data_IF_512840875118
#
_entry.id   IF_512840875118
#
_cell.length_a   1.000
_cell.length_b   1.000
_cell.length_c   1.000
_cell.angle_alpha   90.00
_cell.angle_beta   90.00
_cell.angle_gamma   90.00
#
_symmetry.space_group_name_H-M   'P 1'
#
loop_
_entity.id
_entity.type
_entity.pdbx_description
1 polymer ?
#
# COMPACT_ATOMS: atom_id res chain seq x y z
N UNK A 1 18.29 66.70 7.56
CA UNK A 1 17.29 66.86 6.71
C UNK A 1 16.59 65.02 6.06
N UNK A 2 16.22 64.03 6.56
CA UNK A 2 16.28 62.99 6.54
C UNK A 2 14.94 62.88 5.33
N UNK A 3 15.15 62.20 4.28
CA UNK A 3 14.43 62.38 3.07
C UNK A 3 13.06 62.20 2.94
N UNK A 4 11.62 62.64 3.37
CA UNK A 4 10.50 61.86 3.37
C UNK A 4 9.89 60.98 2.61
N UNK A 5 10.84 60.77 1.79
CA UNK A 5 10.07 59.67 0.50
C UNK A 5 10.54 58.21 1.24
N UNK A 6 11.62 58.05 1.79
CA UNK A 6 12.04 57.16 3.00
C UNK A 6 10.68 56.16 3.48
N UNK A 7 10.05 57.23 4.36
CA UNK A 7 9.29 56.95 5.30
C UNK A 7 7.94 56.44 4.55
N UNK A 8 7.57 56.89 3.64
CA UNK A 8 6.49 56.43 2.59
C UNK A 8 6.56 55.26 1.82
N UNK A 9 7.65 55.18 1.45
CA UNK A 9 7.63 53.53 0.65
C UNK A 9 7.52 52.19 1.90
N UNK A 10 8.31 52.77 3.04
CA UNK A 10 8.16 51.68 4.44
C UNK A 10 7.13 51.75 4.74
N UNK A 11 6.04 52.39 4.86
CA UNK A 11 4.73 52.22 5.05
C UNK A 11 3.65 51.81 4.60
N UNK A 12 3.95 51.98 2.92
CA UNK A 12 3.40 51.65 1.71
C UNK A 12 3.65 49.73 1.98
N UNK A 13 4.89 49.32 2.03
CA UNK A 13 4.98 47.96 2.15
C UNK A 13 4.75 47.53 3.32
N UNK A 14 4.72 48.28 4.44
CA UNK A 14 3.86 46.89 5.75
C UNK A 14 2.56 47.02 5.07
N UNK A 15 1.69 48.09 5.14
CA UNK A 15 0.42 48.36 4.48
C UNK A 15 0.06 46.84 3.26
N UNK A 16 0.54 46.75 1.98
CA UNK A 16 1.15 45.93 0.95
C UNK A 16 1.42 44.72 1.81
N UNK A 17 2.26 43.83 3.05
CA UNK A 17 2.14 42.77 3.24
C UNK A 17 1.07 42.27 4.12
N UNK A 18 0.62 43.49 5.12
CA UNK A 18 -1.06 43.37 6.16
C UNK A 18 -1.89 43.07 5.56
N UNK A 19 -1.96 43.73 4.43
CA UNK A 19 -3.16 43.49 3.08
C UNK A 19 -3.21 42.12 2.26
N UNK A 20 -1.60 41.85 1.78
CA UNK A 20 -1.59 40.97 1.38
C UNK A 20 -2.11 39.70 2.34
N UNK A 21 -1.29 39.56 4.10
CA UNK A 21 -1.71 38.28 5.24
C UNK A 21 -3.08 38.60 5.07
N UNK A 22 -3.80 39.30 5.20
CA UNK A 22 -5.31 39.81 5.41
C UNK A 22 -6.02 38.86 4.20
N UNK A 23 -5.95 39.26 2.93
CA UNK A 23 -6.06 38.71 2.16
C UNK A 23 -5.66 36.94 1.91
N UNK A 24 -5.14 36.49 2.47
CA UNK A 24 -4.40 35.02 2.18
C UNK A 24 -5.24 34.27 3.12
N UNK A 25 -5.40 35.22 4.38
CA UNK A 25 -6.08 34.67 5.77
C UNK A 25 -6.78 33.64 5.45
N UNK A 26 -8.01 34.17 4.52
CA UNK A 26 -9.81 34.39 4.22
C UNK A 26 -9.46 33.04 3.00
N UNK A 27 -8.01 33.30 2.11
CA UNK A 27 -7.89 32.14 1.14
C UNK A 27 -7.26 30.77 1.51
N UNK A 28 -6.99 30.43 2.84
CA UNK A 28 -6.70 29.27 2.95
C UNK A 28 -7.81 28.60 4.14
N UNK A 29 -8.74 28.45 3.56
CA UNK A 29 -9.46 27.48 3.94
C UNK A 29 -9.77 26.23 3.20
N UNK A 30 -9.15 25.23 3.22
CA UNK A 30 -8.80 24.49 1.97
C UNK A 30 -10.47 23.67 2.24
N UNK A 31 -11.16 23.55 0.85
CA UNK A 31 -12.15 23.11 0.90
C UNK A 31 -12.17 21.72 1.42
N UNK A 32 -13.18 21.13 2.04
CA UNK A 32 -13.59 19.77 2.44
C UNK A 32 -13.11 18.69 1.38
N UNK A 33 -13.19 18.98 0.39
CA UNK A 33 -12.52 18.29 -0.87
C UNK A 33 -11.36 17.63 -0.71
N UNK A 34 -9.96 18.76 -0.88
CA UNK A 34 -8.81 18.79 -0.43
C UNK A 34 -8.13 17.54 0.59
N UNK A 35 -9.09 17.33 1.23
CA UNK A 35 -8.75 16.13 2.76
C UNK A 35 -8.93 14.68 2.27
N UNK A 36 -9.84 14.38 0.70
CA UNK A 36 -9.58 12.94 0.53
C UNK A 36 -8.86 13.14 -0.95
N UNK A 37 -7.34 14.17 -1.07
CA UNK A 37 -6.74 14.02 -1.75
C UNK A 37 -5.13 13.46 -1.18
N UNK A 38 -6.01 11.86 -2.00
CA UNK A 38 -4.60 10.73 -1.81
C UNK A 38 -2.84 11.40 -1.77
N UNK A 39 -2.30 11.07 -0.64
CA UNK A 39 -0.77 11.73 -0.77
C UNK A 39 -0.07 11.16 -1.75
N UNK A 40 -0.40 10.35 -2.46
CA UNK A 40 -0.36 9.28 -3.87
C UNK A 40 -0.13 10.14 -5.29
N UNK A 41 -0.63 11.39 -5.57
CA UNK A 41 -1.33 12.38 -5.88
C UNK A 41 0.04 13.13 -6.00
N UNK A 42 0.20 14.03 -4.61
CA UNK A 42 1.19 14.78 -4.51
C UNK A 42 2.42 14.25 -4.90
N UNK A 43 2.45 12.84 -4.84
CA UNK A 43 4.02 12.64 -5.24
C UNK A 43 4.18 12.49 -6.51
N UNK A 44 2.60 12.00 -7.02
CA UNK A 44 3.10 12.06 -8.64
C UNK A 44 3.32 13.04 -9.48
N UNK A 45 3.29 14.35 -8.81
CA UNK A 45 3.39 15.43 -9.47
C UNK A 45 4.86 16.32 -8.90
N UNK A 46 5.53 15.80 -7.84
CA UNK A 46 6.65 16.34 -7.92
C UNK A 46 7.86 15.51 -8.52
N UNK A 47 7.52 14.47 -9.24
CA UNK A 47 8.58 13.91 -10.67
C UNK A 47 9.75 13.65 -10.28
N UNK A 48 9.66 12.37 -9.65
CA UNK A 48 10.65 11.66 -9.00
C UNK A 48 10.12 9.78 -10.36
N UNK A 49 10.75 10.06 -11.54
CA UNK A 49 10.50 9.25 -12.88
C UNK A 49 10.94 8.20 -12.10
N UNK A 50 10.01 7.08 -11.91
CA UNK A 50 10.01 5.54 -11.72
C UNK A 50 8.58 5.30 -11.05
N UNK A 51 7.61 4.71 -11.26
CA UNK A 51 6.75 4.12 -9.94
C UNK A 51 7.18 3.58 -9.26
N UNK A 52 7.31 3.91 -7.84
CA UNK A 52 7.59 3.18 -6.45
C UNK A 52 7.03 1.74 -6.47
N UNK A 53 7.36 1.20 -6.10
CA UNK A 53 7.36 -0.45 -5.78
C UNK A 53 6.15 0.02 -4.65
N UNK A 54 5.01 -0.58 -4.22
CA UNK A 54 4.31 -0.66 -3.03
C UNK A 54 5.15 -1.37 -2.46
N UNK A 55 4.89 -0.98 -1.16
CA UNK A 55 5.32 -1.89 0.22
C UNK A 55 4.83 -3.00 0.39
N UNK A 56 3.89 -3.67 0.07
CA UNK A 56 3.34 -5.05 -0.23
C UNK A 56 4.56 -5.70 -0.47
N UNK A 57 5.05 -5.68 -1.63
CA UNK A 57 5.92 -6.13 -2.30
C UNK A 57 7.23 -6.86 -1.46
N UNK A 58 7.25 -6.26 -0.92
CA UNK A 58 8.31 -5.99 0.41
C UNK A 58 7.85 -7.57 1.21
N UNK A 59 6.66 -7.02 2.06
CA UNK A 59 5.79 -8.59 2.39
C UNK A 59 5.96 -9.90 1.47
N UNK A 60 5.49 -9.40 0.37
CA UNK A 60 5.16 -10.59 -0.95
C UNK A 60 6.63 -11.16 -1.38
N UNK A 61 7.79 -10.52 -1.20
CA UNK A 61 9.41 -10.92 -0.96
C UNK A 61 9.36 -11.94 0.11
N UNK A 62 9.43 -11.59 1.23
CA UNK A 62 9.18 -12.54 2.36
C UNK A 62 8.40 -13.56 2.80
N UNK A 63 7.40 -13.68 2.08
CA UNK A 63 6.81 -14.89 2.16
C UNK A 63 6.34 -15.73 1.16
N UNK A 64 7.30 -14.92 -0.09
CA UNK A 64 7.62 -16.08 -1.59
C UNK A 64 9.11 -16.47 -1.05
N UNK A 65 9.83 -15.84 -0.37
CA UNK A 65 10.90 -16.38 -0.07
C UNK A 65 11.13 -17.25 0.53
N UNK A 66 11.68 -18.93 0.29
CA UNK A 66 12.16 -19.84 1.24
C UNK A 66 13.01 -19.39 2.64
N UNK A 67 12.27 -19.73 3.60
CA UNK A 67 12.96 -20.10 4.71
C UNK A 67 12.96 -18.28 5.39
N UNK A 68 12.41 -17.36 4.83
CA UNK A 68 12.46 -15.83 5.01
C UNK A 68 11.27 -15.85 5.89
N UNK A 69 11.79 -15.48 7.04
CA UNK A 69 10.92 -14.69 8.64
C UNK A 69 11.40 -13.08 8.99
N UNK A 70 10.25 -12.53 9.03
CA UNK A 70 9.99 -11.05 9.82
C UNK A 70 10.73 -11.18 10.84
N UNK A 71 12.12 -9.98 10.99
CA UNK A 71 12.59 -10.04 12.50
C UNK A 71 11.81 -9.02 13.23
N UNK A 72 11.83 -9.71 14.71
CA UNK A 72 10.97 -8.79 15.62
C UNK A 72 11.95 -7.35 15.92
N UNK A 73 12.99 -7.55 15.55
CA UNK A 73 13.90 -6.32 15.82
C UNK A 73 13.74 -4.97 15.22
N UNK A 74 12.64 -5.21 14.36
CA UNK A 74 12.26 -3.82 13.55
C UNK A 74 11.17 -3.07 13.80
N UNK A 75 11.24 -2.10 14.43
CA UNK A 75 10.17 -0.89 14.47
C UNK A 75 8.89 -0.61 13.40
N UNK A 76 7.79 -0.92 13.44
CA UNK A 76 7.33 -0.87 12.70
C UNK A 76 6.55 0.54 13.02
N UNK A 77 6.75 1.39 14.21
CA UNK A 77 6.47 2.47 14.34
C UNK A 77 6.87 3.73 13.20
N UNK A 78 7.83 3.57 12.00
CA UNK A 78 8.76 4.13 11.71
C UNK A 78 7.55 4.83 9.85
N UNK A 79 7.76 5.80 9.57
CA UNK A 79 7.03 6.56 8.53
C UNK A 79 7.38 5.91 7.13
N UNK A 80 6.20 5.70 6.25
CA UNK A 80 5.31 4.97 5.74
C UNK A 80 6.26 5.03 4.38
N UNK A 81 7.59 3.71 3.65
CA UNK A 81 8.14 3.90 2.42
C UNK A 81 8.99 2.49 2.29
N UNK A 82 9.56 2.11 3.45
CA UNK A 82 11.03 1.90 3.36
C UNK A 82 11.24 0.46 3.33
N UNK A 83 11.32 -0.13 1.73
CA UNK A 83 11.22 -1.73 1.22
C UNK A 83 12.31 -2.28 2.19
N UNK A 84 13.60 -1.07 2.43
CA UNK A 84 14.63 -1.82 2.72
C UNK A 84 14.48 -2.63 4.31
N UNK A 85 13.13 -2.45 4.53
CA UNK A 85 13.13 -3.50 5.96
C UNK A 85 12.73 -4.84 5.39
N UNK A 86 12.34 -5.04 4.54
CA UNK A 86 12.08 -6.72 3.67
C UNK A 86 13.44 -6.78 3.62
N UNK A 87 14.41 -6.09 3.11
CA UNK A 87 15.53 -6.81 2.88
C UNK A 87 16.54 -7.49 3.79
N UNK A 88 16.09 -8.73 4.07
CA UNK A 88 16.78 -9.77 5.43
C UNK A 88 18.16 -10.10 4.84
N UNK A 89 18.89 -9.64 4.35
CA UNK A 89 20.17 -10.17 3.47
C UNK A 89 21.43 -9.48 2.59
N UNK A 90 20.76 -8.47 1.55
CA UNK A 90 21.15 -8.02 0.64
C UNK A 90 20.07 -7.14 -0.11
N UNK A 91 20.80 -6.21 -0.90
CA UNK A 91 20.39 -5.01 -1.93
C UNK A 91 19.12 -5.50 -2.50
N UNK A 92 17.58 -5.43 -2.99
CA UNK A 92 17.18 -5.64 -3.45
C UNK A 92 16.44 -5.01 -4.51
N UNK A 93 16.80 -5.11 -5.96
CA UNK A 93 16.23 -4.40 -6.92
C UNK A 93 14.63 -4.39 -7.01
N UNK A 94 14.25 -3.76 -6.03
CA UNK A 94 12.12 -3.84 -6.05
C UNK A 94 11.76 -3.71 -7.35
N UNK A 95 12.01 -3.62 -8.05
CA UNK A 95 11.30 -3.51 -9.53
C UNK A 95 11.66 -4.62 -10.31
N UNK A 96 12.53 -5.32 -10.54
CA UNK A 96 12.99 -6.90 -11.07
C UNK A 96 12.33 -7.73 -9.62
N UNK A 97 12.58 -7.41 -8.57
CA UNK A 97 12.03 -8.37 -7.34
C UNK A 97 10.10 -8.62 -7.64
N UNK A 98 9.56 -7.02 -7.73
CA UNK A 98 8.33 -6.75 -8.30
C UNK A 98 8.00 -7.69 -9.52
N UNK A 99 8.34 -8.27 -10.73
CA UNK A 99 8.38 -8.73 -11.67
C UNK A 99 8.28 -10.17 -11.57
N UNK A 100 9.49 -10.45 -10.91
CA UNK A 100 9.39 -11.80 -10.41
C UNK A 100 8.39 -12.25 -9.86
N UNK A 101 8.39 -11.97 -8.62
CA UNK A 101 6.76 -12.14 -7.77
C UNK A 101 5.18 -12.46 -8.66
N UNK A 102 5.30 -11.22 -9.54
CA UNK A 102 3.99 -11.46 -10.33
C UNK A 102 3.93 -12.35 -11.58
N UNK A 103 5.28 -12.86 -11.86
CA UNK A 103 5.00 -13.99 -12.83
C UNK A 103 5.11 -14.96 -12.40
N UNK A 104 5.53 -15.11 -10.72
CA UNK A 104 5.59 -16.42 -10.23
C UNK A 104 4.34 -16.54 -9.31
N UNK A 105 3.61 -15.70 -8.73
CA UNK A 105 3.00 -16.00 -8.08
C UNK A 105 2.06 -14.93 -7.62
N UNK A 106 0.90 -14.21 -8.89
CA UNK A 106 0.68 -13.60 -9.42
C UNK A 106 -0.92 -13.50 -8.33
N UNK A 107 -1.36 -14.73 -8.13
CA UNK A 107 -2.40 -14.93 -6.85
C UNK A 107 -1.37 -15.65 -5.49
N UNK A 108 -1.76 -14.79 -4.05
CA UNK A 108 -1.52 -15.45 -3.11
C UNK A 108 -3.03 -15.49 -1.87
N UNK A 109 -3.03 -16.59 -1.77
CA UNK A 109 -3.57 -16.33 -0.30
C UNK A 109 -2.87 -16.70 1.08
N UNK A 110 -3.34 -15.53 2.04
CA UNK A 110 -2.79 -15.52 2.95
C UNK A 110 -4.23 -16.13 3.94
N UNK A 111 -3.43 -17.26 4.48
CA UNK A 111 -4.80 -17.93 5.11
C UNK A 111 -4.51 -18.34 6.74
N UNK A 112 -5.44 -19.39 6.93
CA UNK A 112 -4.75 -20.11 8.50
C UNK A 112 -5.74 -21.51 8.09
N UNK A 113 -4.98 -22.37 8.19
CA UNK A 113 -4.96 -24.06 7.82
C UNK A 113 -5.89 -24.26 8.53
N UNK A 114 -6.67 -24.06 9.74
CA UNK A 114 -7.96 -25.08 10.70
C UNK A 114 -9.28 -23.32 9.90
N UNK A 115 -8.75 -22.59 9.29
CA UNK A 115 -10.00 -21.31 9.61
C UNK A 115 -11.00 -21.44 8.17
N UNK A 116 -12.39 -21.97 8.07
CA UNK A 116 -13.75 -22.13 7.37
C UNK A 116 -14.07 -21.34 6.30
N UNK A 117 -13.45 -19.92 6.59
CA UNK A 117 -13.70 -19.05 5.44
C UNK A 117 -12.23 -19.02 4.44
N UNK A 118 -11.20 -19.18 5.13
CA UNK A 118 -9.49 -19.44 4.33
C UNK A 118 -9.85 -21.20 3.33
N UNK A 119 -10.20 -21.71 3.86
CA UNK A 119 -10.78 -23.20 3.23
C UNK A 119 -12.07 -22.70 1.92
N UNK A 120 -12.87 -22.09 2.36
CA UNK A 120 -14.04 -21.80 1.10
C UNK A 120 -13.47 -21.44 0.18
N UNK A 121 -12.77 -19.65 0.42
CA UNK A 121 -12.35 -19.35 -0.48
C UNK A 121 -10.87 -19.91 -1.26
N UNK A 122 -10.13 -21.01 -1.12
CA UNK A 122 -9.30 -21.65 -1.78
C UNK A 122 -10.23 -22.87 -2.36
N UNK A 123 -11.61 -23.36 -1.98
CA UNK A 123 -12.08 -23.99 -2.75
C UNK A 123 -12.81 -23.88 -4.21
N UNK A 124 -13.16 -21.91 -3.89
CA UNK A 124 -13.55 -21.03 -5.06
C UNK A 124 -12.61 -21.53 -5.84
N UNK A 125 -11.18 -20.65 -5.77
CA UNK A 125 -9.85 -20.54 -6.60
C UNK A 125 -10.02 -21.41 -7.39
N UNK A 126 -9.48 -22.79 -6.60
CA UNK A 126 -8.78 -24.18 -7.21
C UNK A 126 -9.95 -24.22 -8.41
N UNK A 127 -11.15 -23.75 -9.05
CA UNK A 127 -11.76 -23.80 -9.79
C UNK A 127 -11.71 -23.93 -10.78
N UNK A 128 -10.90 -22.60 -10.91
CA UNK A 128 -10.42 -21.58 -11.99
C UNK A 128 -8.69 -22.17 -12.55
N UNK A 129 -8.38 -23.51 -12.29
CA UNK A 129 -7.01 -23.93 -12.74
C UNK A 129 -6.35 -23.11 -12.66
N UNK A 130 -5.85 -21.83 -11.99
CA UNK A 130 -4.32 -21.12 -12.23
C UNK A 130 -3.25 -21.52 -12.54
N UNK A 131 -2.53 -20.71 -13.19
CA UNK A 131 -1.28 -20.86 -13.78
C UNK A 131 -0.84 -19.60 -14.12
N UNK A 132 0.60 -19.87 -12.94
CA UNK A 132 0.86 -20.27 -11.97
C UNK A 132 0.07 -20.75 -10.80
N UNK A 133 0.53 -21.54 -9.84
CA UNK A 133 -0.87 -22.35 -8.87
C UNK A 133 -1.16 -21.44 -8.06
N UNK A 134 -2.22 -21.45 -7.44
CA UNK A 134 -2.08 -20.62 -6.32
C UNK A 134 -1.22 -20.75 -5.47
N UNK A 135 -0.44 -19.65 -4.81
CA UNK A 135 0.59 -19.39 -3.57
C UNK A 135 -0.19 -19.60 -1.98
N UNK A 136 -0.40 -20.10 -1.30
CA UNK A 136 -1.17 -20.22 -0.09
C UNK A 136 0.38 -19.72 0.88
N UNK A 137 -0.27 -19.04 1.80
CA UNK A 137 0.34 -18.77 3.59
C UNK A 137 -0.17 -18.64 4.17
N UNK A 138 -0.29 -19.65 5.28
CA UNK A 138 -0.92 -20.23 6.27
C UNK A 138 -0.13 -19.43 7.49
N UNK A 139 -0.73 -18.07 8.28
CA UNK A 139 -0.30 -17.84 9.08
C UNK A 139 0.24 -18.34 10.36
N UNK A 140 -0.97 -19.61 10.74
CA UNK A 140 -0.81 -20.48 11.79
C UNK A 140 0.29 -20.90 12.06
N UNK A 141 0.90 -21.37 10.50
CA UNK A 141 1.81 -22.20 10.53
C UNK A 141 3.52 -21.40 10.59
N UNK A 142 3.54 -20.21 10.59
CA UNK A 142 4.87 -19.18 10.54
C UNK A 142 4.99 -18.74 11.89
N UNK A 143 5.73 -18.73 12.62
CA UNK A 143 6.61 -18.15 13.82
C UNK A 143 6.11 -16.40 13.78
N UNK A 144 6.14 -15.48 12.46
CA UNK A 144 6.02 -14.39 11.82
C UNK A 144 4.59 -14.04 11.63
N UNK A 145 3.63 -15.07 11.84
CA UNK A 145 2.40 -15.11 11.25
C UNK A 145 1.22 -13.73 11.81
N UNK A 146 1.28 -13.52 13.12
CA UNK A 146 1.08 -12.48 13.80
C UNK A 146 1.24 -10.96 12.88
N UNK A 147 2.42 -10.61 12.53
CA UNK A 147 3.33 -9.84 12.37
C UNK A 147 3.08 -9.25 10.91
N UNK A 148 2.74 -10.44 10.07
CA UNK A 148 2.37 -10.19 8.62
C UNK A 148 0.89 -10.58 8.87
N UNK A 149 -0.26 -10.85 9.37
CA UNK A 149 -1.66 -10.11 9.56
C UNK A 149 -1.49 -8.89 9.66
N UNK A 150 -0.69 -8.13 10.91
CA UNK A 150 -0.93 -7.15 11.59
C UNK A 150 -0.35 -5.41 10.08
N UNK A 151 0.41 -6.05 9.36
CA UNK A 151 0.81 -5.28 8.23
C UNK A 151 0.08 -5.65 6.90
N UNK A 152 -0.55 -6.95 6.98
CA UNK A 152 -1.86 -6.39 5.86
C UNK A 152 -2.53 -6.07 6.33
N UNK A 153 -3.68 -5.66 7.32
CA UNK A 153 -4.77 -4.78 8.54
C UNK A 153 -3.82 -3.58 7.81
N UNK A 154 -2.83 -3.21 7.85
CA UNK A 154 -2.53 -1.45 7.69
C UNK A 154 -2.38 -1.60 5.85
N UNK A 155 -1.93 -2.50 5.07
CA UNK A 155 -1.63 -2.43 4.12
C UNK A 155 -2.81 -2.34 2.66
N UNK A 156 -3.64 -3.19 3.27
CA UNK A 156 -4.58 -3.56 2.77
C UNK A 156 -5.78 -3.50 3.12
N UNK A 157 -6.32 -2.57 4.61
CA UNK A 157 -7.51 -2.28 5.15
C UNK A 157 -8.17 -3.48 5.48
N UNK A 158 -7.62 -4.73 5.54
CA UNK A 158 -8.25 -6.16 5.70
C UNK A 158 -7.44 -7.29 6.85
N UNK A 159 -7.71 -7.30 7.90
CA UNK A 159 -7.59 -7.10 8.93
C UNK A 159 -7.55 -8.69 9.09
N UNK A 160 -8.65 -9.86 8.95
CA UNK A 160 -8.99 -11.34 9.13
C UNK A 160 -8.00 -12.09 7.64
N UNK A 161 -8.55 -13.15 7.63
CA UNK A 161 -8.01 -14.27 6.73
C UNK A 161 -9.47 -15.14 6.49
N UNK A 162 -9.31 -15.50 5.50
CA UNK A 162 -8.08 -15.12 4.31
C UNK A 162 -8.71 -13.98 3.88
N UNK A 163 -7.16 -13.50 3.32
CA UNK A 163 -6.48 -12.48 2.42
C UNK A 163 -6.31 -12.37 1.04
N UNK A 164 -7.25 -12.09 -0.21
CA UNK A 164 -6.71 -12.75 -1.62
C UNK A 164 -6.02 -11.50 -2.14
N UNK A 165 -4.54 -11.92 -2.40
CA UNK A 165 -3.92 -10.77 -3.28
C UNK A 165 -3.60 -11.14 -4.46
N UNK A 166 -3.80 -10.05 -5.12
CA UNK A 166 -3.96 -10.49 -6.91
C UNK A 166 -2.52 -8.71 -7.50
N UNK A 167 -1.42 -9.42 -8.09
CA UNK A 167 -0.58 -8.58 -8.38
C UNK A 167 -0.50 -7.48 -7.39
N UNK A 168 -0.40 -7.89 -6.19
CA UNK A 168 0.59 -6.60 -5.10
C UNK A 168 -1.25 -5.93 -4.49
N UNK A 169 -2.12 -6.52 -5.06
CA UNK A 169 -3.31 -5.95 -4.55
C UNK A 169 -4.12 -6.54 -3.87
N UNK A 170 -4.69 -6.32 -3.32
CA UNK A 170 -6.07 -7.02 -2.06
C UNK A 170 -7.20 -7.30 -2.99
N UNK A 171 -7.66 -8.56 -3.48
CA UNK A 171 -9.28 -8.59 -4.02
C UNK A 171 -10.26 -8.96 -2.66
N UNK A 172 -9.96 -9.30 -1.68
CA UNK A 172 -10.71 -9.25 -0.63
C UNK A 172 -10.91 -10.52 0.58
N UNK A 173 -11.87 -10.88 0.85
CA UNK A 173 -11.74 -12.04 1.91
C UNK A 173 -13.18 -13.05 1.67
N UNK A 174 -13.16 -14.24 2.48
CA UNK A 174 -14.37 -15.25 1.70
C UNK A 174 -14.94 -14.69 1.07
N UNK A 175 -15.61 -13.57 1.70
CA UNK A 175 -17.35 -13.31 1.33
C UNK A 175 -17.15 -12.47 -0.16
N UNK A 176 -16.02 -11.80 -0.64
CA UNK A 176 -15.58 -11.01 -1.87
C UNK A 176 -15.71 -11.46 -2.97
N UNK A 177 -14.55 -12.79 -2.39
CA UNK A 177 -14.73 -14.18 -3.29
C UNK A 177 -15.81 -15.01 -4.17
N UNK A 178 -16.20 -15.43 -2.77
CA UNK A 178 -17.92 -16.14 -3.08
C UNK A 178 -18.52 -15.29 -4.24
N UNK A 179 -18.65 -14.01 -3.97
CA UNK A 179 -19.66 -13.23 -4.53
C UNK A 179 -18.66 -13.05 -5.83
N UNK A 180 -17.43 -12.36 -6.61
CA UNK A 180 -17.55 -12.78 -7.85
C UNK A 180 -17.16 -13.92 -8.23
N UNK A 181 -17.34 -15.00 -7.36
CA UNK A 181 -17.28 -16.45 -8.61
C UNK A 181 -18.88 -16.53 -8.40
N UNK A 182 -19.84 -15.73 -7.89
CA UNK A 182 -21.82 -15.61 -8.35
C UNK A 182 -21.61 -15.10 -9.64
N UNK A 183 -21.11 -14.13 -9.27
CA UNK A 183 -21.15 -12.79 -10.53
C UNK A 183 -20.46 -12.87 -11.93
N UNK A 184 -19.68 -14.09 -11.47
CA UNK A 184 -18.76 -14.19 -12.92
C UNK A 184 -17.76 -13.45 -13.39
N UNK A 185 -17.29 -12.76 -12.18
CA UNK A 185 -16.24 -11.74 -12.43
C UNK A 185 -15.06 -11.97 -11.80
N UNK A 186 -15.10 -12.99 -11.33
CA UNK A 186 -13.56 -13.81 -10.59
C UNK A 186 -12.44 -13.89 -11.37
N UNK A 187 -13.19 -14.28 -12.91
CA UNK A 187 -12.09 -14.63 -13.74
C UNK A 187 -11.12 -13.20 -14.02
N UNK A 188 -11.55 -12.21 -14.27
CA UNK A 188 -11.28 -10.74 -14.49
C UNK A 188 -9.95 -9.95 -13.23
N UNK A 189 -10.59 -10.39 -12.32
CA UNK A 189 -10.30 -10.61 -10.98
C UNK A 189 -8.99 -10.87 -10.61
N UNK A 190 -8.93 -12.61 -11.09
CA UNK A 190 -7.59 -13.08 -11.06
C UNK A 190 -6.50 -12.33 -12.26
N UNK A 191 -7.34 -11.84 -12.88
CA UNK A 191 -6.15 -11.85 -14.43
C UNK A 191 -5.83 -9.98 -14.13
N UNK A 192 -6.39 -9.12 -13.16
CA UNK A 192 -5.42 -8.28 -12.45
C UNK A 192 -6.58 -6.89 -13.17
N UNK A 193 -7.47 -7.13 -13.67
CA UNK A 193 -8.62 -6.47 -14.93
C UNK A 193 -9.65 -5.33 -13.67
#
# INVERSE_FOLDING_TARGET
>A
MVSSSRRIRLVLLSIFSLSFLLLFRSYITLPEYLKDFDHDIFARVTGSGGRAVDEIYGLLHVVTTEGAVLNDALDWNINQSDLARYSIHHQIDWVAEKKRIDAEFPVIAFSKSYCPFSKRAKDVLQKYSLSPPLKVVELDQRPDGGQIKAILGRLTGLSTVPNIVVHGKSIGDSAAIVTYHGRGELRDKLAGR
#
